data_IF_757168860410
#
_entry.id   IF_757168860410
#
_cell.length_a   1.000
_cell.length_b   1.000
_cell.length_c   1.000
_cell.angle_alpha   90.00
_cell.angle_beta   90.00
_cell.angle_gamma   90.00
#
_symmetry.space_group_name_H-M   'P 1'
#
loop_
_entity.id
_entity.type
_entity.pdbx_description
1 polymer ?
#
# COMPACT_ATOMS: atom_id res chain seq x y z
N UNK A 1 -6.51 23.89 -13.97
CA UNK A 1 -6.86 24.24 -12.76
C UNK A 1 -5.51 24.64 -11.88
N UNK A 2 -6.07 25.41 -10.57
CA UNK A 2 -4.63 25.68 -9.64
C UNK A 2 -4.44 24.60 -8.56
N UNK A 3 -2.97 24.41 -8.26
CA UNK A 3 -2.34 23.69 -7.29
C UNK A 3 -3.23 23.70 -6.20
N UNK A 4 -3.76 24.96 -5.69
CA UNK A 4 -4.41 25.03 -4.46
C UNK A 4 -5.72 24.05 -4.69
N UNK A 5 -6.40 24.21 -6.01
CA UNK A 5 -7.68 23.67 -6.25
C UNK A 5 -7.60 22.04 -6.90
N UNK A 6 -6.53 21.72 -6.54
CA UNK A 6 -6.30 20.59 -6.64
C UNK A 6 -6.12 19.40 -5.39
N UNK A 7 -5.48 20.33 -4.48
CA UNK A 7 -5.42 20.01 -3.17
C UNK A 7 -6.85 19.51 -2.51
N UNK A 8 -7.65 21.11 -2.76
CA UNK A 8 -8.84 21.11 -2.21
C UNK A 8 -9.46 19.96 -2.59
N UNK A 9 -9.70 19.25 -3.76
CA UNK A 9 -10.20 17.99 -4.49
C UNK A 9 -9.59 16.89 -4.04
N UNK A 10 -8.07 16.67 -3.48
CA UNK A 10 -8.07 15.30 -2.95
C UNK A 10 -8.09 15.57 -1.71
N UNK A 11 -8.27 16.78 -0.86
CA UNK A 11 -8.82 16.99 0.76
C UNK A 11 -10.19 16.30 0.59
N UNK A 12 -11.22 16.66 -0.53
CA UNK A 12 -12.75 16.68 -0.09
C UNK A 12 -12.89 14.71 -0.14
N UNK A 13 -12.13 14.23 -1.35
CA UNK A 13 -12.04 13.02 -1.82
C UNK A 13 -11.39 11.87 -0.04
N UNK A 14 -10.54 12.09 0.36
CA UNK A 14 -9.96 11.76 1.28
C UNK A 14 -11.16 11.97 2.76
N UNK A 15 -11.81 12.97 2.81
CA UNK A 15 -12.90 13.06 3.85
C UNK A 15 -14.06 12.64 3.59
N UNK A 16 -14.25 12.47 2.37
CA UNK A 16 -15.30 11.20 1.84
C UNK A 16 -15.12 10.00 2.44
N UNK A 17 -14.22 9.40 1.87
CA UNK A 17 -13.17 8.31 2.39
C UNK A 17 -13.47 7.92 3.36
N UNK A 18 -12.88 9.03 4.96
CA UNK A 18 -13.14 8.55 5.88
C UNK A 18 -14.47 8.50 6.30
N UNK A 19 -15.76 9.90 5.62
CA UNK A 19 -16.93 9.31 6.02
C UNK A 19 -17.60 7.52 6.11
N UNK A 20 -16.74 7.17 4.63
CA UNK A 20 -17.55 5.88 4.40
C UNK A 20 -16.82 5.20 5.46
N UNK A 21 -15.37 5.16 5.57
CA UNK A 21 -14.91 4.22 6.79
C UNK A 21 -15.07 4.26 8.22
N UNK A 22 -15.73 5.28 8.45
CA UNK A 22 -16.64 5.45 9.90
C UNK A 22 -17.78 4.21 9.80
N UNK A 23 -18.59 4.83 8.50
CA UNK A 23 -19.53 3.86 8.32
C UNK A 23 -19.40 2.06 8.43
N UNK A 24 -18.30 1.86 7.76
CA UNK A 24 -18.13 0.67 7.84
C UNK A 24 -17.24 0.26 9.32
N UNK A 25 -16.65 0.85 9.78
CA UNK A 25 -15.99 0.77 11.49
C UNK A 25 -18.45 0.27 12.17
N UNK A 26 -18.67 1.11 12.18
CA UNK A 26 -19.80 1.13 12.56
C UNK A 26 -20.57 -0.54 12.28
N UNK A 27 -20.68 -0.92 10.75
CA UNK A 27 -20.91 -2.00 10.60
C UNK A 27 -20.41 -3.32 11.24
N UNK A 28 -19.18 -3.20 11.51
CA UNK A 28 -18.03 -4.08 11.82
C UNK A 28 -18.15 -4.21 13.56
N UNK A 29 -18.74 -3.14 14.26
CA UNK A 29 -18.71 -3.31 14.96
C UNK A 29 -20.23 -4.18 15.42
N UNK A 30 -21.32 -4.02 14.66
CA UNK A 30 -22.40 -4.61 14.77
C UNK A 30 -22.16 -6.43 14.77
N UNK A 31 -21.33 -6.56 13.76
CA UNK A 31 -20.83 -8.17 13.37
C UNK A 31 -20.29 -8.03 14.72
N UNK A 32 -19.37 -7.74 15.20
CA UNK A 32 -19.08 -8.30 16.55
C UNK A 32 -19.68 -8.70 17.78
N UNK A 33 -20.46 -7.58 17.99
CA UNK A 33 -21.23 -8.19 18.80
C UNK A 33 -22.74 -9.13 18.65
N UNK A 34 -22.74 -9.36 16.99
CA UNK A 34 -23.63 -10.05 16.53
C UNK A 34 -23.09 -11.38 16.71
N UNK A 35 -21.72 -11.99 16.30
CA UNK A 35 -21.09 -12.42 16.64
C UNK A 35 -20.89 -13.17 18.03
N UNK A 36 -20.71 -12.01 19.05
CA UNK A 36 -19.99 -12.54 19.80
C UNK A 36 -21.63 -13.08 21.25
N UNK A 37 -22.85 -12.75 20.51
CA UNK A 37 -24.24 -13.51 20.76
C UNK A 37 -24.39 -14.92 20.65
N UNK A 38 -23.92 -15.18 19.05
CA UNK A 38 -24.40 -16.83 18.76
C UNK A 38 -23.01 -17.39 19.41
N UNK A 39 -21.64 -16.73 19.83
CA UNK A 39 -21.07 -17.84 20.63
C UNK A 39 -21.47 -17.73 21.72
N UNK A 40 -21.60 -17.03 22.33
CA UNK A 40 -22.43 -17.36 23.61
C UNK A 40 -23.90 -17.94 23.66
N UNK A 41 -24.18 -18.01 22.36
CA UNK A 41 -25.71 -18.96 22.54
C UNK A 41 -25.38 -20.43 22.40
N UNK A 42 -24.07 -20.49 21.99
CA UNK A 42 -23.39 -22.09 21.44
C UNK A 42 -22.83 -22.78 22.26
N UNK A 43 -22.71 -21.64 23.74
CA UNK A 43 -21.30 -22.18 25.12
C UNK A 43 -20.19 -22.18 23.83
N UNK A 44 -19.77 -21.85 23.31
CA UNK A 44 -18.60 -21.43 22.34
C UNK A 44 -17.25 -20.38 23.12
N UNK A 45 -16.35 -20.26 23.22
CA UNK A 45 -15.54 -19.28 23.14
C UNK A 45 -15.02 -18.74 21.96
N UNK A 46 -14.75 -17.60 21.63
CA UNK A 46 -14.51 -16.97 20.36
C UNK A 46 -12.51 -17.80 20.52
N UNK A 47 -12.59 -18.89 19.69
CA UNK A 47 -11.09 -19.49 19.14
C UNK A 47 -10.68 -18.77 18.17
N UNK A 48 -11.15 -17.98 17.21
CA UNK A 48 -10.60 -17.08 16.44
C UNK A 48 -8.90 -16.65 17.05
N UNK A 49 -7.84 -17.17 16.95
CA UNK A 49 -6.53 -17.49 16.84
C UNK A 49 -5.93 -16.44 16.24
N UNK A 50 -5.57 -15.20 17.05
CA UNK A 50 -4.93 -14.10 16.47
C UNK A 50 -3.85 -14.32 16.04
N UNK A 51 -3.99 -14.95 15.18
CA UNK A 51 -2.22 -15.14 14.17
C UNK A 51 -2.92 -15.03 12.60
N UNK A 52 -3.34 -14.21 11.83
CA UNK A 52 -3.09 -13.91 10.63
C UNK A 52 -3.89 -15.01 9.98
N UNK A 53 -5.16 -15.05 10.06
CA UNK A 53 -6.14 -15.40 9.09
C UNK A 53 -6.02 -14.05 7.94
N UNK A 54 -4.98 -14.67 7.03
CA UNK A 54 -4.95 -12.88 5.60
C UNK A 54 -5.92 -13.40 4.47
N UNK A 55 -7.36 -12.80 5.67
CA UNK A 55 -8.14 -12.91 4.57
C UNK A 55 -8.00 -12.34 3.31
N UNK A 56 -6.90 -11.74 3.19
CA UNK A 56 -6.68 -10.09 2.54
C UNK A 56 -5.72 -10.28 1.25
N UNK A 57 -5.81 -11.26 0.77
CA UNK A 57 -4.75 -11.86 -0.94
C UNK A 57 -4.88 -12.50 -1.42
N UNK A 58 -6.64 -12.66 -1.55
CA UNK A 58 -7.39 -13.38 -2.31
C UNK A 58 -8.74 -12.82 -2.65
N UNK A 59 -8.93 -12.20 -3.84
CA UNK A 59 -9.73 -11.53 -4.96
C UNK A 59 -11.24 -12.56 -5.44
N UNK A 60 -11.35 -13.81 -5.05
CA UNK A 60 -11.94 -14.72 -5.43
C UNK A 60 -13.30 -15.03 -4.34
N UNK A 61 -13.87 -16.46 -4.60
CA UNK A 61 -14.59 -16.88 -3.63
C UNK A 61 -14.47 -16.78 -1.91
N UNK A 62 -14.93 -15.27 -1.41
CA UNK A 62 -14.42 -15.62 -0.36
C UNK A 62 -15.64 -16.66 0.75
N UNK A 63 -16.27 -17.40 0.19
CA UNK A 63 -17.08 -17.97 0.89
C UNK A 63 -16.07 -19.72 0.87
N UNK A 64 -15.80 -20.03 -0.22
CA UNK A 64 -14.96 -21.80 -0.62
C UNK A 64 -13.90 -21.14 0.47
N UNK A 65 -13.11 -20.23 0.56
CA UNK A 65 -11.97 -20.26 0.97
C UNK A 65 -11.90 -20.30 2.70
N UNK A 66 -13.04 -19.38 2.98
CA UNK A 66 -13.63 -19.36 4.70
C UNK A 66 -13.70 -21.20 4.59
N UNK A 67 -14.67 -21.49 4.09
CA UNK A 67 -14.76 -23.21 3.81
C UNK A 67 -13.56 -24.07 4.12
N UNK A 68 -12.69 -23.81 3.25
CA UNK A 68 -11.14 -24.34 3.35
C UNK A 68 -10.05 -24.48 4.44
N UNK A 69 -9.89 -22.71 4.93
CA UNK A 69 -9.27 -22.15 6.04
C UNK A 69 -9.68 -23.05 7.59
N UNK A 70 -11.12 -22.86 7.14
CA UNK A 70 -11.65 -23.79 8.34
C UNK A 70 -12.15 -25.17 8.16
N UNK A 71 -11.75 -25.85 7.74
CA UNK A 71 -11.88 -27.08 6.83
C UNK A 71 -13.49 -27.22 6.90
N UNK A 72 -14.33 -26.34 7.00
CA UNK A 72 -16.23 -26.80 7.29
C UNK A 72 -16.20 -27.60 6.00
N UNK A 73 -17.07 -29.12 5.92
CA UNK A 73 -17.72 -29.18 5.27
C UNK A 73 -19.27 -29.45 5.25
N UNK A 74 -19.97 -29.73 3.48
CA UNK A 74 -21.28 -29.55 3.91
C UNK A 74 -21.84 -30.21 4.65
N UNK A 75 -21.36 -31.37 5.37
CA UNK A 75 -21.78 -32.07 6.69
C UNK A 75 -21.53 -31.36 8.21
N UNK A 76 -20.67 -30.23 8.29
CA UNK A 76 -19.93 -29.67 9.54
C UNK A 76 -21.31 -28.16 9.57
N UNK A 77 -21.96 -27.86 8.58
CA UNK A 77 -22.85 -26.55 9.25
C UNK A 77 -24.52 -27.36 9.22
N UNK A 78 -24.37 -28.74 10.09
CA UNK A 78 -25.68 -28.91 10.16
C UNK A 78 -26.49 -28.73 10.89
N UNK A 79 -26.02 -27.67 12.13
CA UNK A 79 -27.43 -26.69 12.58
C UNK A 79 -27.06 -25.62 12.30
N UNK A 80 -28.37 -24.95 12.27
CA UNK A 80 -28.53 -23.58 12.13
C UNK A 80 -28.13 -22.49 12.40
N UNK A 81 -27.50 -22.91 13.96
CA UNK A 81 -26.27 -21.92 14.52
C UNK A 81 -25.04 -21.72 13.99
N UNK A 82 -24.66 -23.31 13.35
CA UNK A 82 -23.41 -22.89 12.60
C UNK A 82 -23.18 -22.37 11.51
N UNK A 83 -24.66 -22.77 10.65
CA UNK A 83 -24.52 -21.97 9.51
C UNK A 83 -25.16 -20.47 9.57
N UNK A 84 -24.97 -19.89 10.92
CA UNK A 84 -25.68 -18.18 11.42
C UNK A 84 -23.93 -17.53 11.97
N UNK A 85 -23.30 -18.37 12.59
CA UNK A 85 -21.84 -18.38 12.60
C UNK A 85 -21.04 -17.91 11.57
N UNK A 86 -20.62 -19.02 10.65
CA UNK A 86 -20.46 -19.35 9.25
C UNK A 86 -20.94 -17.72 8.11
N UNK A 87 -22.07 -17.60 8.23
CA UNK A 87 -22.69 -16.66 7.58
C UNK A 87 -22.19 -15.36 8.02
N UNK A 88 -22.34 -15.11 9.62
CA UNK A 88 -21.83 -13.51 10.28
C UNK A 88 -20.31 -13.69 9.96
N UNK A 89 -19.24 -14.66 10.00
CA UNK A 89 -17.93 -14.87 9.60
C UNK A 89 -17.75 -14.30 8.27
N UNK A 90 -18.69 -14.72 7.41
CA UNK A 90 -18.58 -13.88 5.83
C UNK A 90 -18.50 -12.85 5.87
N UNK A 91 -19.88 -11.97 6.43
CA UNK A 91 -20.02 -10.78 6.52
C UNK A 91 -19.04 -10.05 6.95
N UNK A 92 -18.13 -10.55 8.23
CA UNK A 92 -17.46 -9.77 8.42
C UNK A 92 -16.01 -9.60 7.83
N UNK A 93 -15.87 -11.22 7.34
CA UNK A 93 -14.61 -10.90 6.09
C UNK A 93 -15.07 -9.56 5.20
N UNK A 94 -16.16 -9.65 4.70
CA UNK A 94 -15.89 -8.77 3.73
C UNK A 94 -16.20 -7.48 4.02
N UNK A 95 -16.83 -7.06 5.15
CA UNK A 95 -16.56 -5.64 5.84
C UNK A 95 -14.85 -5.20 5.99
N UNK A 96 -14.27 -6.02 6.68
CA UNK A 96 -12.65 -6.01 6.49
C UNK A 96 -12.16 -5.92 5.44
N UNK A 97 -12.25 -6.82 3.97
CA UNK A 97 -12.06 -6.26 2.89
C UNK A 97 -12.56 -4.47 2.13
N UNK A 98 -13.70 -4.44 2.64
CA UNK A 98 -14.40 -2.28 2.36
C UNK A 98 -13.32 -2.09 3.15
N UNK A 99 -12.92 -2.11 4.69
CA UNK A 99 -11.63 -1.18 5.13
C UNK A 99 -10.90 -1.10 4.58
N UNK A 100 -10.10 -1.77 4.18
CA UNK A 100 -8.66 -2.10 3.66
C UNK A 100 -8.81 -1.01 1.93
N UNK A 101 -9.95 -1.50 0.92
CA UNK A 101 -10.14 -1.06 0.06
C UNK A 101 -9.94 0.47 0.34
N UNK A 102 -10.95 1.05 1.51
CA UNK A 102 -11.21 2.35 1.61
C UNK A 102 -9.74 2.97 2.19
N UNK A 103 -8.97 2.34 3.10
CA UNK A 103 -7.33 2.76 3.49
C UNK A 103 -6.82 2.94 2.51
N UNK A 104 -6.67 2.00 1.68
CA UNK A 104 -6.21 2.21 0.21
C UNK A 104 -6.02 3.20 -0.65
N UNK A 105 -7.12 3.30 -0.84
CA UNK A 105 -7.55 4.53 -1.31
C UNK A 105 -7.50 6.15 -0.69
N UNK A 106 -7.37 6.29 0.78
CA UNK A 106 -6.70 6.95 1.50
C UNK A 106 -5.20 7.44 1.19
N UNK A 107 -4.43 6.36 1.25
CA UNK A 107 -3.37 6.02 1.37
C UNK A 107 -3.05 6.90 -0.45
N UNK A 108 -3.48 6.23 -1.29
CA UNK A 108 -3.70 6.77 -2.70
C UNK A 108 -3.87 7.99 -3.11
N UNK A 109 -4.62 8.76 -1.91
CA UNK A 109 -5.19 10.52 -2.21
C UNK A 109 -3.77 11.30 -1.49
N UNK A 110 -3.64 10.43 0.02
CA UNK A 110 -2.20 11.31 0.59
C UNK A 110 -1.22 11.06 -0.33
N UNK A 111 -0.49 10.18 -1.03
CA UNK A 111 0.37 9.99 -1.73
C UNK A 111 0.59 11.03 -2.94
N UNK A 112 -0.71 11.06 -3.63
CA UNK A 112 -1.20 12.25 -4.57
C UNK A 112 -0.83 13.66 -4.35
N UNK A 113 -1.43 13.86 -3.02
CA UNK A 113 -1.63 15.15 -2.32
C UNK A 113 -0.13 15.35 -2.01
N UNK A 114 0.68 14.70 -1.36
CA UNK A 114 2.46 15.22 -1.07
C UNK A 114 3.00 15.09 -2.46
N UNK A 115 2.68 14.64 -3.84
CA UNK A 115 3.28 14.26 -4.84
C UNK A 115 2.95 16.16 -5.08
N UNK A 116 1.72 16.46 -5.06
CA UNK A 116 1.58 18.23 -5.42
C UNK A 116 1.76 19.11 -4.40
N UNK A 117 2.25 18.73 -3.35
CA UNK A 117 2.60 19.78 -2.11
C UNK A 117 3.26 18.77 -1.11
N UNK A 118 4.82 18.73 -1.06
CA UNK A 118 5.19 17.85 -0.43
C UNK A 118 5.33 18.05 1.03
N UNK A 119 4.84 19.86 1.80
CA UNK A 119 5.07 19.98 2.79
C UNK A 119 3.53 20.25 4.09
N UNK A 120 2.85 19.33 2.72
CA UNK A 120 1.22 19.05 3.53
C UNK A 120 1.75 18.27 4.10
N UNK A 121 0.63 18.00 5.41
CA UNK A 121 0.68 16.96 6.18
C UNK A 121 -0.42 16.07 5.50
N UNK A 122 -0.29 14.32 5.82
CA UNK A 122 -1.21 13.45 5.75
C UNK A 122 -2.41 13.78 6.20
N UNK A 123 -3.60 13.49 5.67
CA UNK A 123 -4.85 13.40 6.44
C UNK A 123 -5.53 12.04 6.16
N UNK A 124 -6.16 12.13 7.20
CA UNK A 124 -7.49 10.45 7.18
C UNK A 124 -6.46 9.65 8.25
N UNK A 125 -5.79 9.50 8.91
CA UNK A 125 -4.86 8.57 9.42
C UNK A 125 -4.74 9.22 11.37
N UNK A 126 -5.59 9.98 11.49
CA UNK A 126 -5.55 10.52 12.71
C UNK A 126 -5.67 9.02 14.08
N UNK A 127 -5.55 7.79 13.82
CA UNK A 127 -5.49 7.07 14.43
C UNK A 127 -3.90 6.00 14.83
N UNK A 128 -3.05 6.67 13.71
CA UNK A 128 -2.09 5.88 13.48
C UNK A 128 -1.07 6.74 15.07
N UNK A 129 -0.07 6.03 15.84
CA UNK A 129 1.00 6.75 16.93
C UNK A 129 1.71 7.45 16.31
N UNK A 130 2.86 7.94 16.99
CA UNK A 130 4.03 9.13 16.19
C UNK A 130 5.01 7.70 15.53
N UNK A 131 5.17 6.79 16.04
CA UNK A 131 5.99 5.79 15.19
C UNK A 131 5.69 5.57 13.94
N UNK A 132 4.23 5.17 13.74
CA UNK A 132 3.38 5.16 12.72
C UNK A 132 3.46 6.39 11.35
N UNK A 133 3.28 7.72 11.92
CA UNK A 133 3.55 8.64 11.70
C UNK A 133 4.44 8.77 10.98
N UNK A 134 5.59 8.37 11.90
CA UNK A 134 7.17 9.16 11.37
C UNK A 134 7.52 7.68 10.15
N UNK A 135 6.97 6.94 10.22
CA UNK A 135 7.74 5.21 9.00
C UNK A 135 6.55 6.27 7.65
N UNK A 136 5.64 6.22 8.46
CA UNK A 136 4.65 6.84 7.08
C UNK A 136 5.16 7.93 6.79
N UNK A 137 5.60 9.02 6.74
CA UNK A 137 6.38 9.84 6.73
C UNK A 137 7.61 9.88 5.70
N UNK A 138 8.38 8.97 6.25
CA UNK A 138 9.93 8.25 5.62
C UNK A 138 9.11 7.62 4.62
N UNK A 139 8.15 7.02 4.31
CA UNK A 139 8.14 5.83 3.29
C UNK A 139 7.71 6.98 1.85
N UNK A 140 7.02 7.31 2.08
CA UNK A 140 6.67 8.64 1.02
C UNK A 140 7.36 9.15 0.97
N UNK A 141 8.80 10.06 1.55
CA UNK A 141 9.47 10.76 1.16
C UNK A 141 10.63 9.51 0.20
N UNK A 142 11.22 8.09 1.18
CA UNK A 142 11.75 7.36 0.36
C UNK A 142 11.20 7.27 -1.70
N UNK A 143 10.08 7.25 -1.50
CA UNK A 143 9.50 6.75 -2.47
C UNK A 143 9.65 7.99 -3.27
N UNK A 144 9.24 8.99 -3.29
CA UNK A 144 9.89 10.19 -3.76
C UNK A 144 11.20 10.45 -4.10
N UNK A 145 11.96 10.28 -3.53
CA UNK A 145 13.75 9.90 -4.07
C UNK A 145 13.68 9.24 -4.90
N UNK A 146 13.29 7.95 -4.62
CA UNK A 146 13.41 6.59 -5.74
C UNK A 146 13.27 6.86 -7.19
N UNK A 147 11.88 7.99 -7.14
CA UNK A 147 11.15 8.73 -8.38
C UNK A 147 12.45 9.26 -8.98
N UNK A 148 12.57 10.63 -8.18
CA UNK A 148 13.71 11.47 -8.64
C UNK A 148 15.20 10.54 -9.02
N UNK A 149 15.26 9.80 -8.53
CA UNK A 149 16.47 8.94 -8.92
C UNK A 149 16.49 8.73 -9.93
N UNK A 150 15.49 7.92 -10.16
CA UNK A 150 14.93 7.45 -12.12
C UNK A 150 15.14 8.69 -12.97
N UNK A 151 14.41 9.34 -12.62
CA UNK A 151 14.68 10.82 -13.39
C UNK A 151 15.99 11.07 -13.72
N UNK A 152 16.55 11.42 -12.38
CA UNK A 152 17.98 12.17 -12.51
C UNK A 152 18.80 11.39 -13.28
N UNK A 153 18.70 9.56 -13.38
CA UNK A 153 19.75 8.93 -13.97
C UNK A 153 19.48 9.32 -15.00
N UNK A 154 17.72 8.53 -16.02
CA UNK A 154 17.49 8.15 -17.39
C UNK A 154 17.33 9.44 -17.97
N UNK A 155 16.82 10.34 -17.91
CA UNK A 155 16.54 11.76 -18.09
C UNK A 155 17.67 12.12 -18.98
N UNK A 156 18.66 12.43 -18.65
CA UNK A 156 19.88 13.26 -19.28
C UNK A 156 20.26 11.86 -20.37
N UNK A 157 20.07 10.87 -20.23
CA UNK A 157 20.78 9.72 -21.23
C UNK A 157 19.72 9.15 -22.39
N UNK A 158 18.80 9.64 -22.03
CA UNK A 158 17.63 9.82 -23.33
C UNK A 158 16.31 9.98 -23.03
N UNK A 159 15.21 11.13 -23.86
CA UNK A 159 14.48 11.57 -23.82
C UNK A 159 12.96 10.81 -24.03
N UNK A 160 13.38 9.34 -24.45
CA UNK A 160 12.57 8.55 -24.70
C UNK A 160 12.69 7.07 -23.82
N UNK A 161 13.64 7.58 -22.61
CA UNK A 161 14.21 6.70 -21.32
C UNK A 161 12.55 5.96 -20.39
N UNK A 162 11.31 6.80 -20.81
CA UNK A 162 10.20 5.76 -20.20
C UNK A 162 10.11 3.95 -20.71
N UNK A 163 10.41 4.16 -22.16
CA UNK A 163 10.04 3.04 -23.13
C UNK A 163 11.02 2.31 -22.94
N UNK A 164 12.14 2.44 -22.12
CA UNK A 164 13.47 1.59 -21.94
C UNK A 164 13.06 0.89 -20.19
N UNK A 165 12.04 0.81 -19.38
CA UNK A 165 11.89 0.44 -18.25
C UNK A 165 11.10 -0.66 -18.83
N UNK A 166 10.92 -1.80 -17.62
CA UNK A 166 10.20 -3.44 -17.80
C UNK A 166 8.94 -2.88 -18.32
N UNK A 167 8.60 -3.78 -19.02
CA UNK A 167 7.23 -3.07 -19.75
C UNK A 167 5.99 -3.58 -18.68
N UNK A 168 6.46 -4.52 -17.77
CA UNK A 168 4.90 -4.70 -16.92
C UNK A 168 5.15 -3.37 -15.87
N UNK A 169 6.19 -2.57 -15.78
CA UNK A 169 6.10 -1.50 -14.90
C UNK A 169 5.81 -0.44 -15.68
N UNK A 170 6.03 -0.26 -17.06
CA UNK A 170 5.14 1.13 -17.94
C UNK A 170 3.71 0.97 -17.96
N UNK A 171 3.25 -0.62 -18.37
CA UNK A 171 1.60 -0.66 -17.98
C UNK A 171 1.13 -1.12 -16.34
N UNK A 172 1.63 -1.22 -15.69
CA UNK A 172 1.03 -0.75 -13.98
C UNK A 172 0.83 0.82 -13.91
N UNK A 173 1.67 1.28 -14.35
CA UNK A 173 1.72 2.49 -14.39
C UNK A 173 0.93 3.76 -14.65
N UNK A 174 1.14 3.62 -16.23
CA UNK A 174 0.22 3.86 -17.15
C UNK A 174 -1.56 3.74 -16.49
N UNK A 175 -1.48 2.63 -16.47
CA UNK A 175 -2.98 1.95 -15.52
C UNK A 175 -3.44 3.01 -14.73
N UNK A 176 -2.73 3.12 -13.84
CA UNK A 176 -2.74 4.33 -12.39
C UNK A 176 -2.83 5.37 -13.03
N UNK A 177 -2.18 6.03 -14.20
CA UNK A 177 -1.73 7.83 -14.59
C UNK A 177 -3.19 7.39 -15.11
N UNK A 178 -4.30 6.83 -15.78
CA UNK A 178 -5.08 6.83 -16.56
C UNK A 178 -6.73 6.83 -15.85
N UNK A 179 -6.46 6.25 -14.82
CA UNK A 179 -7.43 6.04 -13.57
C UNK A 179 -7.11 7.15 -13.03
N UNK A 180 -6.58 7.99 -12.19
CA UNK A 180 -6.05 9.31 -11.94
C UNK A 180 -6.88 10.45 -12.79
N UNK A 181 -6.30 10.55 -14.14
CA UNK A 181 -6.85 11.73 -14.87
C UNK A 181 -8.16 11.14 -15.77
N UNK A 182 -8.70 10.19 -15.30
CA UNK A 182 -10.38 10.34 -15.73
C UNK A 182 -11.44 10.36 -14.34
N UNK A 183 -10.62 10.62 -13.24
CA UNK A 183 -11.28 10.34 -11.58
C UNK A 183 -11.22 11.98 -11.76
N UNK A 184 -10.02 12.76 -11.39
CA UNK A 184 -9.47 14.10 -11.66
C UNK A 184 -10.59 15.27 -12.45
N UNK A 185 -11.15 14.74 -13.67
CA UNK A 185 -11.97 15.60 -14.79
C UNK A 185 -10.82 16.42 -14.96
N UNK A 186 -9.44 16.24 -14.62
CA UNK A 186 -8.69 17.67 -15.07
C UNK A 186 -7.68 17.50 -16.43
N UNK A 187 -7.49 18.38 -17.20
CA UNK A 187 -6.47 18.58 -18.22
C UNK A 187 -5.13 18.37 -17.48
N UNK A 188 -4.50 17.37 -18.08
CA UNK A 188 -3.03 17.31 -18.27
C UNK A 188 -2.03 18.64 -17.67
N UNK A 189 -1.31 18.32 -16.85
CA UNK A 189 -0.08 18.59 -16.35
C UNK A 189 0.82 18.64 -15.53
N UNK A 190 -0.13 18.77 -14.08
CA UNK A 190 0.63 18.10 -12.68
C UNK A 190 1.29 16.62 -12.55
N UNK A 191 0.30 15.65 -12.88
CA UNK A 191 0.80 14.45 -12.69
C UNK A 191 1.63 13.53 -13.82
N UNK A 192 2.58 13.39 -13.53
CA UNK A 192 3.24 12.32 -14.56
C UNK A 192 3.30 10.72 -14.25
N UNK A 193 3.32 9.85 -15.76
CA UNK A 193 3.34 8.13 -15.47
C UNK A 193 4.41 7.51 -14.03
N UNK A 194 5.79 8.33 -14.09
CA UNK A 194 6.50 8.17 -12.96
C UNK A 194 5.78 8.27 -11.85
N UNK A 195 5.03 9.53 -11.18
CA UNK A 195 4.40 9.31 -9.91
C UNK A 195 3.34 8.28 -9.70
N UNK A 196 3.40 7.40 -10.59
CA UNK A 196 2.33 5.73 -9.93
C UNK A 196 3.26 5.10 -10.37
N UNK A 197 4.36 4.96 -10.30
CA UNK A 197 5.56 3.82 -9.61
C UNK A 197 5.69 4.20 -8.12
N UNK A 198 5.52 2.74 -7.56
CA UNK A 198 5.96 2.37 -6.22
C UNK A 198 6.71 1.24 -5.98
N UNK A 199 7.04 0.78 -4.66
CA UNK A 199 8.38 0.03 -4.30
C UNK A 199 8.30 -1.45 -5.08
N UNK A 200 7.33 -2.17 -5.22
CA UNK A 200 6.85 -3.29 -6.38
C UNK A 200 7.90 -2.88 -8.04
N UNK A 201 7.98 -1.78 -8.37
CA UNK A 201 7.93 -1.27 -9.05
C UNK A 201 9.87 -1.22 -9.39
N UNK A 202 10.46 -0.96 -8.49
CA UNK A 202 11.79 -0.29 -7.81
C UNK A 202 12.83 -1.40 -7.83
N UNK A 203 12.39 -2.78 -7.98
CA UNK A 203 13.06 -3.78 -7.99
C UNK A 203 13.16 -4.11 -9.43
N UNK A 204 12.20 -4.09 -10.29
CA UNK A 204 12.09 -4.21 -11.65
C UNK A 204 12.59 -3.34 -12.48
N UNK A 205 12.61 -2.32 -11.88
CA UNK A 205 13.44 -1.22 -12.49
C UNK A 205 15.10 -1.36 -12.29
N UNK A 206 15.65 -1.13 -11.07
CA UNK A 206 17.09 -1.64 -10.88
C UNK A 206 17.31 -3.04 -11.42
N UNK A 207 16.75 -4.36 -11.69
CA UNK A 207 17.44 -5.39 -11.94
C UNK A 207 16.90 -5.45 -13.71
N UNK A 208 16.20 -4.60 -14.26
CA UNK A 208 16.20 -4.83 -15.57
C UNK A 208 17.25 -4.34 -16.35
N UNK A 209 17.79 -5.53 -17.34
CA UNK A 209 18.47 -5.54 -17.90
C UNK A 209 19.57 -4.15 -19.13
N UNK A 210 18.04 -3.34 -19.34
CA UNK A 210 18.27 -2.28 -20.01
C UNK A 210 18.84 -0.86 -19.56
N UNK A 211 18.71 -0.93 -18.13
CA UNK A 211 19.25 0.28 -17.71
C UNK A 211 19.72 -0.23 -16.13
N UNK A 212 19.81 -1.10 -15.23
CA UNK A 212 20.85 -1.54 -14.14
C UNK A 212 22.32 -1.04 -14.37
N UNK A 213 22.94 -0.43 -15.20
CA UNK A 213 23.82 -0.62 -15.36
C UNK A 213 24.34 1.02 -15.28
N UNK A 214 23.37 1.69 -15.24
CA UNK A 214 23.36 3.45 -15.19
C UNK A 214 23.03 3.24 -13.54
N UNK A 215 22.57 2.79 -12.97
CA UNK A 215 22.36 2.95 -11.57
C UNK A 215 23.38 2.38 -10.59
N UNK A 216 24.22 1.31 -10.74
CA UNK A 216 25.51 0.70 -10.63
C UNK A 216 26.71 0.03 -10.60
N UNK A 217 26.72 1.43 -11.44
CA UNK A 217 28.36 1.08 -12.32
C UNK A 217 28.58 -0.36 -13.20
N UNK A 218 27.72 -1.32 -12.90
CA UNK A 218 27.71 -2.36 -13.50
C UNK A 218 27.80 -3.14 -12.02
N UNK A 219 28.19 -3.19 -10.99
CA UNK A 219 28.30 -3.75 -9.16
C UNK A 219 26.85 -4.83 -9.62
N UNK A 220 26.76 -5.98 -9.45
CA UNK A 220 25.99 -6.64 -9.42
C UNK A 220 25.43 -6.79 -7.87
N UNK A 221 26.52 -6.67 -6.68
CA UNK A 221 26.29 -6.58 -5.40
C UNK A 221 25.69 -5.47 -4.76
N UNK A 222 26.07 -4.14 -5.23
CA UNK A 222 25.44 -3.03 -4.80
C UNK A 222 23.60 -2.80 -5.54
N UNK A 223 23.51 -4.00 -6.48
CA UNK A 223 22.17 -3.94 -7.20
C UNK A 223 21.19 -4.74 -6.49
N UNK A 224 22.02 -5.95 -6.02
CA UNK A 224 20.89 -7.03 -5.03
C UNK A 224 21.15 -6.24 -3.98
N UNK A 225 21.94 -5.60 -2.83
CA UNK A 225 22.14 -5.03 -1.91
C UNK A 225 20.72 -4.23 -1.86
N UNK A 226 20.39 -3.42 -3.12
CA UNK A 226 19.36 -2.31 -2.99
C UNK A 226 18.39 -2.62 -2.85
N UNK A 227 18.06 -4.02 -4.04
CA UNK A 227 17.05 -4.56 -4.17
C UNK A 227 16.21 -5.82 -2.78
N UNK A 228 17.14 -6.37 -2.43
CA UNK A 228 17.13 -6.93 -1.21
C UNK A 228 16.42 -6.09 -0.35
N UNK A 229 17.21 -4.86 0.25
CA UNK A 229 16.42 -3.85 1.40
C UNK A 229 15.41 -2.89 0.62
N UNK A 230 14.79 -2.98 -0.65
CA UNK A 230 13.67 -2.32 -1.45
C UNK A 230 12.72 -3.12 -0.85
N UNK A 231 12.98 -4.75 -1.34
CA UNK A 231 11.96 -5.76 -0.62
C UNK A 231 11.10 -5.86 0.69
N UNK A 232 12.25 -5.82 1.32
CA UNK A 232 11.81 -5.73 2.90
C UNK A 232 11.36 -4.42 3.52
N UNK A 233 11.56 -3.62 2.68
CA UNK A 233 10.89 -2.38 3.14
C UNK A 233 9.78 -2.12 2.42
N UNK A 234 9.67 -2.58 1.07
CA UNK A 234 8.07 -3.06 1.35
C UNK A 234 7.14 -3.76 2.04
N UNK A 235 7.31 -4.51 2.47
CA UNK A 235 6.53 -5.37 2.93
C UNK A 235 6.29 -4.27 5.00
N UNK A 236 7.25 -3.57 5.28
CA UNK A 236 7.25 -2.65 5.92
C UNK A 236 5.75 -1.83 5.90
N UNK A 237 6.44 -1.08 4.47
CA UNK A 237 5.37 -0.14 4.21
C UNK A 237 3.86 -0.42 4.05
N UNK A 238 3.74 -1.71 3.01
CA UNK A 238 2.51 -2.38 3.08
C UNK A 238 2.12 -2.65 4.74
N UNK A 239 1.98 -2.85 5.88
CA UNK A 239 1.95 -3.00 6.87
C UNK A 239 1.72 -1.54 7.28
N UNK A 240 2.45 -0.08 7.32
CA UNK A 240 2.54 0.55 7.77
C UNK A 240 1.07 1.58 7.13
N UNK A 241 1.11 0.69 5.62
CA UNK A 241 -0.25 2.09 4.92
C UNK A 241 -1.69 1.16 4.91
N UNK A 242 -1.31 -0.38 5.28
CA UNK A 242 -2.76 -1.03 5.99
C UNK A 242 -2.97 -1.41 6.67
N UNK A 243 -2.20 -1.75 8.02
CA UNK A 243 -2.61 -2.21 9.27
C UNK A 243 -1.63 -1.64 10.27
N UNK A 244 -1.62 -0.61 10.55
CA UNK A 244 -0.71 0.24 11.48
C UNK A 244 -1.32 -0.22 12.94
N UNK A 245 0.32 -0.68 13.70
CA UNK A 245 1.45 0.28 13.77
C UNK A 245 2.25 -1.22 13.27
N UNK A 246 3.75 -0.65 13.25
CA UNK A 246 4.53 -1.73 13.65
C UNK A 246 4.68 -2.03 15.15
N UNK A 247 5.36 -3.59 15.05
CA UNK A 247 5.90 -3.98 16.41
C UNK A 247 7.05 -3.76 16.45
N UNK A 248 7.77 -3.68 17.88
CA UNK A 248 8.93 -2.88 17.94
C UNK A 248 10.18 -3.77 16.68
N UNK A 249 10.41 -4.89 16.41
CA UNK A 249 10.92 -5.53 15.85
C UNK A 249 11.08 -4.37 14.18
N UNK A 250 9.89 -4.66 13.68
CA UNK A 250 9.58 -4.28 12.44
C UNK A 250 9.92 -3.16 12.66
N UNK A 251 9.61 -1.92 13.32
CA UNK A 251 10.25 -0.21 13.70
C UNK A 251 11.62 -0.35 13.43
N UNK A 252 12.70 -1.27 14.34
CA UNK A 252 13.98 -1.58 14.36
C UNK A 252 14.24 -2.17 13.13
N UNK A 253 13.94 -2.85 12.47
CA UNK A 253 14.03 -2.74 11.17
C UNK A 253 14.13 -1.85 10.22
N UNK A 254 13.11 -1.02 9.95
CA UNK A 254 12.77 0.23 9.04
C UNK A 254 13.75 1.07 9.63
N UNK A 255 13.93 1.42 10.52
CA UNK A 255 15.06 2.23 11.26
C UNK A 255 16.32 1.89 10.76
N UNK A 256 16.61 0.74 10.36
CA UNK A 256 18.29 0.16 9.44
C UNK A 256 17.71 0.13 8.39
N UNK A 257 16.96 0.13 7.72
CA UNK A 257 16.81 -0.27 6.37
C UNK A 257 16.64 0.99 5.27
N UNK A 258 16.00 1.93 5.88
CA UNK A 258 16.07 3.34 5.77
C UNK A 258 17.26 4.26 5.32
N UNK A 259 17.76 4.65 6.38
CA UNK A 259 18.84 5.22 6.26
C UNK A 259 19.87 4.87 5.16
N UNK A 260 20.26 3.51 5.43
CA UNK A 260 20.91 2.07 3.79
C UNK A 260 20.46 3.02 2.71
N UNK A 261 19.30 3.12 1.94
CA UNK A 261 18.35 3.16 0.86
C UNK A 261 18.62 4.44 0.74
N UNK A 262 18.92 5.21 1.60
CA UNK A 262 18.90 6.93 1.41
C UNK A 262 20.19 7.18 1.47
N UNK A 263 21.38 6.82 2.12
CA UNK A 263 22.55 6.73 1.67
C UNK A 263 22.91 6.05 0.00
N UNK A 264 22.53 5.08 -0.19
CA UNK A 264 22.62 4.46 -1.57
C UNK A 264 22.28 5.55 -2.51
N UNK A 265 20.95 6.01 -2.45
CA UNK A 265 20.19 7.07 -3.35
C UNK A 265 21.67 8.09 -3.39
N UNK A 266 21.64 8.62 -2.47
CA UNK A 266 22.37 9.90 -2.25
C UNK A 266 24.19 9.73 -3.17
N UNK A 267 24.63 8.49 -2.71
CA UNK A 267 25.96 7.99 -3.28
C UNK A 267 25.64 7.83 -4.79
N UNK A 268 24.44 7.13 -5.33
CA UNK A 268 24.21 6.97 -7.05
C UNK A 268 24.24 8.89 -7.83
N UNK A 269 23.49 9.59 -6.82
CA UNK A 269 23.67 11.41 -6.91
C UNK A 269 25.01 11.66 -7.37
N UNK A 270 26.00 11.30 -6.04
CA UNK A 270 26.94 11.93 -6.09
C UNK A 270 28.34 11.23 -7.38
N UNK A 271 28.24 10.41 -7.41
CA UNK A 271 28.61 9.38 -8.54
C UNK A 271 28.56 10.32 -9.90
N UNK A 272 27.04 11.04 -10.37
CA UNK A 272 26.83 11.76 -11.69
C UNK A 272 27.35 13.50 -11.67
N UNK A 273 27.02 14.04 -10.93
CA UNK A 273 27.92 15.30 -10.94
C UNK A 273 29.15 15.56 -10.65
N UNK A 274 30.47 14.52 -10.97
CA UNK A 274 31.72 14.06 -11.37
C UNK A 274 32.18 13.99 -12.98
#
# INVERSE_FOLDING_TARGET
>A
MSQAGLITIIRDQIQKLRMDKLRVISKFENIEKRMNLILSEMDEVDDRRIDGIDILEHGGNLKERLQELFDITEDELATNDQKQRFATELERAEIVLDMMEIENRIASCNKRLLIVDPTLTVFGIENYDQKSLEVYGNTVHLETSLRNLIIDVLEPEDKGWWNKLPQGVQESANKGYEEAVSKLKTSENMLRRIDFIDFSHYEGIFTGNKVKNLFFDGSPERMWSMVTKLSELRELRNKIMHRPPLNEDEYAKFQMLYPDVVNIIKEIRGTKNE
#
